data_IF_231387134856
#
_entry.id   IF_231387134856
#
_cell.length_a   1.000
_cell.length_b   1.000
_cell.length_c   1.000
_cell.angle_alpha   90.00
_cell.angle_beta   90.00
_cell.angle_gamma   90.00
#
_symmetry.space_group_name_H-M   'P 1'
#
loop_
_entity.id
_entity.type
_entity.pdbx_description
1 polymer ?
#
# COMPACT_ATOMS: atom_id res chain seq x y z
N UNK A 1 -12.44 -7.30 -18.47
CA UNK A 1 -11.17 -6.77 -18.76
C UNK A 1 -11.70 -5.15 -18.26
N UNK A 2 -12.35 -4.57 -19.63
CA UNK A 2 -12.25 -3.01 -19.69
C UNK A 2 -12.96 -2.84 -17.82
N UNK A 3 -13.95 -3.50 -17.39
CA UNK A 3 -14.46 -2.71 -16.23
C UNK A 3 -13.23 -2.99 -15.29
N UNK A 4 -12.62 -4.05 -14.72
CA UNK A 4 -11.53 -4.63 -14.16
C UNK A 4 -10.29 -2.72 -14.03
N UNK A 5 -9.97 -2.60 -15.25
CA UNK A 5 -9.18 -1.90 -15.54
C UNK A 5 -9.48 0.10 -14.88
N UNK A 6 -11.40 -0.22 -15.82
CA UNK A 6 -11.88 0.92 -15.04
C UNK A 6 -11.64 0.95 -13.03
N UNK A 7 -12.24 0.22 -13.15
CA UNK A 7 -12.17 -0.33 -11.14
C UNK A 7 -10.41 0.25 -10.77
N UNK A 8 -9.25 -0.30 -11.34
CA UNK A 8 -8.15 -0.37 -11.08
C UNK A 8 -7.93 1.31 -10.63
N UNK A 9 -8.10 1.63 -11.90
CA UNK A 9 -7.99 3.38 -12.16
C UNK A 9 -8.72 4.06 -11.20
N UNK A 10 -9.71 3.90 -11.38
CA UNK A 10 -11.11 4.87 -10.34
C UNK A 10 -10.37 4.77 -8.83
N UNK A 11 -9.76 3.34 -8.15
CA UNK A 11 -9.12 3.28 -6.77
C UNK A 11 -8.09 3.90 -7.04
N UNK A 12 -6.79 4.18 -7.79
CA UNK A 12 -5.76 4.62 -7.69
C UNK A 12 -5.78 5.99 -7.69
N UNK A 13 -7.40 6.60 -8.85
CA UNK A 13 -7.72 7.96 -8.42
C UNK A 13 -7.78 8.30 -7.13
N UNK A 14 -8.56 8.00 -6.44
CA UNK A 14 -8.93 7.92 -5.24
C UNK A 14 -8.22 7.86 -4.09
N UNK A 15 -7.11 6.85 -4.27
CA UNK A 15 -6.18 6.50 -3.33
C UNK A 15 -5.08 8.38 -3.36
N UNK A 16 -4.88 8.79 -4.36
CA UNK A 16 -4.28 9.91 -4.35
C UNK A 16 -4.54 11.06 -4.19
N UNK A 17 -5.63 11.11 -4.46
CA UNK A 17 -7.08 12.19 -4.02
C UNK A 17 -6.66 12.19 -2.47
N UNK A 18 -7.02 11.02 -1.63
CA UNK A 18 -6.62 10.71 -0.22
C UNK A 18 -5.62 11.26 0.36
N UNK A 19 -4.40 10.53 -0.81
CA UNK A 19 -3.26 11.30 0.28
C UNK A 19 -2.69 12.87 -0.26
N UNK A 20 -3.10 13.45 -1.23
CA UNK A 20 -3.22 14.74 -1.33
C UNK A 20 -3.72 15.40 -0.03
N UNK A 21 -4.55 14.82 0.99
CA UNK A 21 -4.81 15.78 2.13
C UNK A 21 -3.76 15.55 3.39
N UNK A 22 -3.29 14.61 3.31
CA UNK A 22 -2.02 14.01 4.39
C UNK A 22 -0.69 15.03 3.81
N UNK A 23 -0.53 15.33 2.53
CA UNK A 23 0.65 16.26 2.06
C UNK A 23 0.17 17.14 2.84
N UNK A 24 -0.88 17.93 2.34
CA UNK A 24 -1.66 19.31 3.21
C UNK A 24 -1.24 19.38 4.70
N UNK A 25 -1.81 18.37 5.40
CA UNK A 25 -1.57 18.50 6.91
C UNK A 25 -0.33 18.77 7.36
N UNK A 26 0.84 17.96 6.57
CA UNK A 26 2.44 17.78 7.00
C UNK A 26 2.68 19.28 6.76
N UNK A 27 2.12 19.37 5.37
CA UNK A 27 2.96 20.66 4.69
C UNK A 27 2.43 22.52 6.09
N UNK A 28 1.29 21.98 6.50
CA UNK A 28 0.65 23.32 7.43
C UNK A 28 1.24 22.59 8.85
N UNK A 29 1.21 21.57 9.12
CA UNK A 29 2.20 21.31 10.55
C UNK A 29 3.65 21.75 10.84
N UNK A 30 4.54 21.58 9.61
CA UNK A 30 5.65 21.83 9.13
C UNK A 30 5.87 23.62 9.25
N UNK A 31 4.74 24.15 8.38
CA UNK A 31 4.79 25.71 8.43
C UNK A 31 4.20 26.24 9.89
N UNK A 32 3.75 25.58 10.61
CA UNK A 32 3.45 26.35 11.15
C UNK A 32 4.49 26.39 12.98
N UNK A 33 4.95 24.95 12.97
CA UNK A 33 6.25 24.69 13.51
C UNK A 33 7.75 25.51 13.21
N UNK A 34 7.64 26.15 11.74
CA UNK A 34 8.51 26.82 11.73
C UNK A 34 8.14 28.48 12.03
N UNK A 35 7.11 28.77 12.41
CA UNK A 35 6.20 29.82 12.75
C UNK A 35 6.50 30.96 14.09
N UNK A 36 6.67 29.52 14.58
CA UNK A 36 6.93 30.08 16.15
C UNK A 36 8.96 30.51 16.42
N UNK A 37 9.39 30.43 15.09
CA UNK A 37 11.10 30.90 15.84
C UNK A 37 11.06 32.27 15.38
N UNK A 38 10.50 32.83 14.85
CA UNK A 38 10.49 34.42 14.13
C UNK A 38 9.77 35.45 14.75
N UNK A 39 10.12 35.01 16.28
CA UNK A 39 9.81 36.64 16.86
C UNK A 39 10.97 37.05 17.68
N UNK A 40 11.79 37.94 17.18
CA UNK A 40 12.56 38.77 17.86
C UNK A 40 14.16 39.15 16.34
N UNK A 41 13.79 40.02 15.83
CA UNK A 41 14.49 41.24 15.90
C UNK A 41 14.10 42.30 14.56
N UNK A 42 14.43 43.66 15.26
CA UNK A 42 13.77 44.77 14.54
C UNK A 42 14.34 44.92 13.05
N UNK A 43 13.24 46.07 12.27
CA UNK A 43 13.65 46.86 11.72
C UNK A 43 15.37 47.28 10.81
N UNK A 44 14.84 47.40 9.83
CA UNK A 44 15.45 48.74 9.17
C UNK A 44 15.09 48.51 7.95
N UNK A 45 13.95 49.91 7.27
CA UNK A 45 13.85 50.11 6.15
C UNK A 45 14.99 51.04 4.77
N UNK A 46 14.75 50.90 3.59
CA UNK A 46 15.40 51.01 2.89
C UNK A 46 15.82 50.59 1.21
N UNK A 47 14.86 50.68 0.45
CA UNK A 47 14.89 50.58 -0.64
C UNK A 47 16.15 49.79 -1.75
N UNK A 48 15.47 48.93 -2.28
CA UNK A 48 16.15 48.48 -3.77
C UNK A 48 14.80 47.66 -4.90
N UNK A 49 13.57 48.39 -5.47
CA UNK A 49 13.27 47.92 -6.76
C UNK A 49 14.21 47.76 -7.40
N UNK A 50 14.68 46.97 -8.49
CA UNK A 50 15.22 46.78 -9.02
C UNK A 50 15.85 45.31 -9.25
N UNK A 51 15.42 44.38 -9.03
CA UNK A 51 16.11 43.14 -9.30
C UNK A 51 15.03 41.41 -9.59
N UNK A 52 13.70 42.11 -9.68
CA UNK A 52 13.10 40.98 -9.90
C UNK A 52 12.46 40.19 -11.06
N UNK A 53 12.86 40.10 -11.94
CA UNK A 53 13.13 39.80 -13.19
C UNK A 53 14.21 38.35 -13.58
N UNK A 54 15.19 38.39 -12.89
CA UNK A 54 15.98 37.26 -12.97
C UNK A 54 15.82 36.69 -12.05
N UNK A 55 15.58 36.70 -10.69
CA UNK A 55 15.48 35.66 -9.70
C UNK A 55 14.60 34.89 -9.55
N UNK A 56 13.18 35.55 -10.33
CA UNK A 56 12.17 34.91 -10.36
C UNK A 56 11.90 33.36 -11.70
N UNK A 57 12.51 33.87 -12.83
CA UNK A 57 13.14 32.34 -13.38
C UNK A 57 13.92 31.52 -13.04
N UNK A 58 15.18 31.86 -12.52
CA UNK A 58 15.91 30.99 -11.59
C UNK A 58 15.24 29.88 -10.55
N UNK A 59 14.31 30.85 -9.44
CA UNK A 59 13.58 30.23 -9.00
C UNK A 59 12.06 29.18 -9.42
N UNK A 60 11.66 29.69 -10.79
CA UNK A 60 10.97 28.75 -10.91
C UNK A 60 11.46 27.48 -11.88
N UNK A 61 12.91 27.56 -11.85
CA UNK A 61 13.47 26.24 -13.03
C UNK A 61 14.31 25.85 -11.78
N UNK A 62 14.61 26.16 -10.23
CA UNK A 62 14.97 25.01 -9.64
C UNK A 62 14.18 24.45 -8.97
N UNK A 63 12.78 25.37 -9.11
CA UNK A 63 11.38 24.62 -8.50
C UNK A 63 10.68 23.03 -9.39
N UNK A 64 10.86 23.60 -10.71
CA UNK A 64 10.46 22.34 -11.76
C UNK A 64 11.54 20.93 -11.80
N UNK A 65 13.11 21.68 -10.97
CA UNK A 65 13.67 20.58 -11.25
C UNK A 65 14.03 20.11 -9.73
N UNK A 66 13.85 19.98 -8.72
CA UNK A 66 13.57 19.55 -7.71
C UNK A 66 12.11 18.88 -7.71
N UNK A 67 10.92 19.58 -8.47
CA UNK A 67 9.98 18.51 -8.58
C UNK A 67 9.93 17.02 -9.51
N UNK A 68 10.61 17.62 -10.44
CA UNK A 68 11.65 16.35 -11.40
C UNK A 68 12.22 15.28 -10.79
N UNK A 69 12.95 15.82 -9.62
CA UNK A 69 14.15 14.66 -9.00
C UNK A 69 13.02 14.25 -8.18
N UNK A 70 11.93 14.99 -7.09
CA UNK A 70 11.29 13.91 -6.49
C UNK A 70 10.13 12.59 -7.63
N UNK A 71 9.75 13.43 -8.82
CA UNK A 71 9.23 12.54 -9.07
C UNK A 71 10.03 10.97 -9.66
N UNK A 72 11.52 11.58 -9.63
CA UNK A 72 12.04 10.56 -10.26
C UNK A 72 12.40 9.34 -9.21
N UNK A 73 12.71 10.41 -7.83
CA UNK A 73 12.75 9.18 -6.70
C UNK A 73 11.79 8.42 -6.42
N UNK A 74 10.91 9.25 -6.36
CA UNK A 74 9.28 7.94 -6.54
C UNK A 74 9.23 7.04 -7.13
N UNK A 75 9.45 7.38 -8.16
CA UNK A 75 9.52 6.70 -9.36
C UNK A 75 10.48 5.29 -9.06
N UNK A 76 11.81 5.46 -8.90
CA UNK A 76 13.21 4.62 -8.86
C UNK A 76 12.29 3.78 -7.26
N UNK A 77 11.89 4.51 -6.08
CA UNK A 77 11.74 3.66 -5.20
C UNK A 77 10.45 2.73 -5.39
N UNK A 78 9.67 2.92 -6.24
CA UNK A 78 8.06 1.93 -6.54
C UNK A 78 8.77 0.91 -7.85
N UNK A 79 9.61 1.55 -8.47
CA UNK A 79 10.04 0.24 -9.69
C UNK A 79 10.96 -0.30 -8.53
N UNK A 80 12.17 -0.54 -7.67
CA UNK A 80 12.71 -1.00 -6.70
C UNK A 80 12.15 -1.72 -5.87
N UNK A 81 10.51 -1.41 -5.41
CA UNK A 81 9.70 -1.84 -4.53
C UNK A 81 9.39 -3.67 -5.54
N UNK A 82 8.94 -2.75 -6.91
CA UNK A 82 8.18 -4.01 -7.65
C UNK A 82 9.11 -5.17 -8.05
N UNK A 83 10.55 -4.79 -8.14
CA UNK A 83 11.79 -5.68 -8.66
C UNK A 83 11.96 -6.32 -7.08
N UNK A 84 11.86 -5.98 -6.18
CA UNK A 84 11.85 -6.18 -4.89
C UNK A 84 10.74 -7.55 -4.52
N UNK A 85 9.31 -7.03 -4.56
CA UNK A 85 8.21 -8.12 -4.67
C UNK A 85 8.36 -9.24 -5.60
N UNK A 86 9.44 -9.04 -6.49
CA UNK A 86 9.46 -10.52 -7.34
C UNK A 86 10.25 -11.27 -7.32
N UNK A 87 11.07 -10.52 -6.81
CA UNK A 87 12.11 -11.64 -6.39
C UNK A 87 11.54 -12.02 -4.82
N UNK A 88 10.86 -11.54 -4.15
CA UNK A 88 10.55 -12.16 -2.97
C UNK A 88 9.39 -12.76 -3.22
N UNK A 89 8.31 -13.09 -3.90
CA UNK A 89 6.94 -13.66 -3.70
C UNK A 89 6.97 -14.75 -5.43
N UNK A 90 7.72 -14.50 -6.62
CA UNK A 90 8.28 -15.10 -7.84
C UNK A 90 9.03 -16.24 -7.68
N UNK A 91 10.84 -15.00 -7.54
CA UNK A 91 12.11 -16.06 -7.94
C UNK A 91 12.09 -16.63 -6.38
N UNK A 92 12.15 -16.18 -5.37
CA UNK A 92 12.12 -17.10 -4.27
C UNK A 92 11.96 -18.42 -4.46
N UNK A 93 10.62 -18.85 -4.45
CA UNK A 93 9.84 -19.85 -4.25
C UNK A 93 10.11 -20.43 -5.77
N UNK A 94 10.38 -20.21 -6.62
CA UNK A 94 10.63 -20.94 -8.05
C UNK A 94 12.05 -21.51 -7.65
N UNK A 95 13.33 -21.05 -7.22
CA UNK A 95 14.70 -21.01 -6.77
C UNK A 95 14.50 -22.03 -6.29
N UNK A 96 13.79 -22.30 -4.88
CA UNK A 96 13.87 -23.22 -3.97
C UNK A 96 12.85 -24.60 -4.99
N UNK A 97 11.84 -24.66 -5.34
CA UNK A 97 11.12 -25.49 -6.06
C UNK A 97 12.57 -25.77 -7.44
N UNK A 98 13.40 -25.31 -7.63
CA UNK A 98 14.44 -25.93 -8.38
C UNK A 98 15.75 -26.57 -7.49
N UNK A 99 15.93 -26.21 -6.84
CA UNK A 99 16.90 -26.68 -5.48
C UNK A 99 15.75 -28.60 -5.11
N UNK A 100 15.00 -28.60 -4.99
CA UNK A 100 14.15 -29.67 -4.43
C UNK A 100 13.89 -30.51 -5.36
N UNK A 101 13.79 -29.81 -6.82
CA UNK A 101 13.70 -30.43 -8.27
C UNK A 101 14.12 -32.51 -8.42
N UNK A 102 15.57 -31.98 -7.44
CA UNK A 102 16.37 -33.35 -8.15
C UNK A 102 16.45 -34.06 -6.83
N UNK A 103 15.48 -34.00 -5.58
CA UNK A 103 15.04 -34.91 -4.76
C UNK A 103 13.78 -35.34 -4.78
N UNK A 104 12.72 -34.78 -5.20
CA UNK A 104 10.83 -34.99 -5.41
C UNK A 104 10.84 -35.39 -7.04
N UNK A 105 10.47 -36.48 -7.35
CA UNK A 105 10.22 -37.08 -8.58
C UNK A 105 9.19 -36.38 -9.06
N UNK A 106 7.79 -36.06 -8.00
CA UNK A 106 6.50 -36.07 -8.43
C UNK A 106 6.52 -34.78 -8.79
N UNK A 107 5.86 -34.18 -9.55
CA UNK A 107 5.84 -33.01 -10.31
C UNK A 107 4.14 -32.55 -9.25
N UNK A 108 3.75 -33.05 -9.18
CA UNK A 108 2.53 -32.27 -8.09
C UNK A 108 3.19 -32.54 -6.87
N UNK A 109 3.96 -33.13 -6.04
CA UNK A 109 4.13 -32.41 -4.91
C UNK A 109 5.00 -31.48 -4.96
N UNK A 110 6.01 -31.35 -6.11
CA UNK A 110 6.78 -30.03 -6.17
C UNK A 110 6.05 -29.08 -6.11
N UNK A 111 4.95 -28.68 -7.12
CA UNK A 111 3.86 -27.96 -6.67
C UNK A 111 3.22 -27.73 -5.62
N UNK A 112 2.82 -28.48 -4.95
CA UNK A 112 2.07 -28.57 -3.79
C UNK A 112 3.42 -27.58 -2.85
N UNK A 113 4.52 -27.90 -2.82
CA UNK A 113 5.46 -27.83 -1.88
C UNK A 113 5.79 -25.55 -2.22
N UNK A 114 5.41 -25.78 -3.35
CA UNK A 114 6.05 -24.25 -4.19
C UNK A 114 4.55 -23.79 -4.08
N UNK A 115 3.62 -23.75 -4.23
CA UNK A 115 2.27 -23.15 -3.44
C UNK A 115 2.53 -22.92 -1.79
N UNK A 116 2.54 -24.39 -1.18
CA UNK A 116 2.65 -23.69 0.42
C UNK A 116 3.40 -22.39 0.54
N UNK A 117 4.85 -23.11 0.11
CA UNK A 117 5.64 -22.00 0.24
C UNK A 117 5.24 -20.19 -0.11
N UNK A 118 4.49 -20.20 -1.03
CA UNK A 118 3.90 -18.97 -1.24
C UNK A 118 3.35 -18.58 -0.88
N UNK A 119 2.06 -19.10 0.02
CA UNK A 119 1.13 -19.18 0.57
C UNK A 119 2.07 -18.34 2.08
N UNK A 120 2.37 -19.36 2.39
CA UNK A 120 3.57 -19.04 4.08
C UNK A 120 4.09 -18.01 3.98
N UNK A 121 4.80 -17.59 2.81
CA UNK A 121 5.50 -16.25 2.47
C UNK A 121 4.21 -14.97 2.18
N UNK A 122 3.10 -15.25 1.77
CA UNK A 122 2.35 -14.24 1.62
C UNK A 122 1.50 -13.81 2.91
N UNK A 123 1.19 -15.24 4.21
CA UNK A 123 0.87 -14.64 5.14
C UNK A 123 1.71 -14.20 6.26
N UNK A 124 3.10 -14.64 6.34
CA UNK A 124 4.50 -14.23 6.87
C UNK A 124 4.40 -12.50 6.59
N UNK A 125 4.39 -12.54 5.46
CA UNK A 125 4.86 -10.87 4.97
C UNK A 125 3.30 -9.75 6.10
N UNK A 126 2.03 -10.30 5.49
CA UNK A 126 1.04 -9.96 6.02
C UNK A 126 0.94 -9.73 7.77
N UNK A 127 1.84 -10.67 8.32
CA UNK A 127 1.96 -10.57 9.62
C UNK A 127 3.05 -9.50 10.27
N UNK A 128 4.15 -9.84 9.49
CA UNK A 128 5.55 -8.83 9.79
C UNK A 128 4.76 -7.50 9.34
N UNK A 129 4.24 -7.04 8.50
CA UNK A 129 3.59 -5.61 7.84
C UNK A 129 2.85 -5.22 9.44
N UNK A 130 1.71 -6.03 9.83
CA UNK A 130 0.81 -5.61 10.74
C UNK A 130 1.40 -4.81 11.97
N UNK A 131 2.54 -5.31 11.99
CA UNK A 131 3.62 -4.47 13.26
C UNK A 131 4.04 -3.17 13.31
N UNK A 132 3.84 -2.66 12.03
CA UNK A 132 3.46 -1.39 11.21
C UNK A 132 2.33 -0.70 12.14
N UNK A 133 2.39 0.65 12.98
CA UNK A 133 1.60 1.18 13.00
C UNK A 133 0.06 1.72 12.49
N UNK A 134 1.17 2.39 11.50
CA UNK A 134 -0.09 2.42 10.46
C UNK A 134 -0.74 1.67 9.77
N UNK A 135 -0.37 0.62 9.32
CA UNK A 135 -1.08 -1.12 9.00
C UNK A 135 -1.87 -1.29 9.68
N UNK A 136 -1.32 -1.43 11.49
CA UNK A 136 -2.05 -1.97 11.96
C UNK A 136 -3.18 -1.26 12.27
N UNK A 137 -3.48 0.45 12.04
CA UNK A 137 -4.92 1.08 11.82
C UNK A 137 -5.65 0.46 10.88
N UNK A 138 -4.85 0.15 10.44
CA UNK A 138 -5.86 0.13 8.90
C UNK A 138 -6.41 -0.96 9.25
N UNK A 139 -6.12 -2.39 9.72
CA UNK A 139 -6.38 -3.25 10.08
C UNK A 139 -7.60 -3.27 11.55
N UNK A 140 -7.54 -2.70 11.96
CA UNK A 140 -8.39 -1.89 12.98
C UNK A 140 -9.70 -1.11 12.46
N UNK A 141 -9.66 -0.26 11.45
CA UNK A 141 -10.38 -0.46 10.58
C UNK A 141 -11.56 -0.97 9.88
N UNK A 142 -10.66 -2.13 8.57
CA UNK A 142 -10.88 -2.68 8.49
C UNK A 142 -11.99 -3.89 9.69
N UNK A 143 -11.51 -4.15 10.57
CA UNK A 143 -12.16 -4.39 11.27
C UNK A 143 -13.65 -4.17 11.61
N UNK A 144 -13.36 -2.56 11.99
CA UNK A 144 -14.68 -2.31 12.66
C UNK A 144 -15.75 -1.88 11.52
N UNK A 145 -14.94 -1.89 10.19
CA UNK A 145 -16.22 -1.70 8.99
C UNK A 145 -16.92 -3.22 8.93
N UNK A 146 -15.91 -4.32 8.79
CA UNK A 146 -17.14 -5.71 8.98
C UNK A 146 -17.86 -5.80 10.30
N UNK A 147 -18.05 -5.46 11.55
CA UNK A 147 -18.45 -5.00 12.23
C UNK A 147 -19.95 -4.39 11.97
N UNK A 148 -19.83 -3.45 11.34
CA UNK A 148 -20.80 -1.91 11.26
C UNK A 148 -21.79 -2.64 10.35
N UNK A 149 -20.90 -3.58 8.70
CA UNK A 149 -22.16 -4.12 8.22
C UNK A 149 -22.67 -5.01 8.71
N UNK A 150 -21.85 -6.17 9.27
CA UNK A 150 -22.36 -7.19 10.12
C UNK A 150 -23.84 -6.14 11.03
N UNK A 151 -23.69 -5.66 11.96
CA UNK A 151 -24.90 -5.25 12.34
C UNK A 151 -26.05 -4.31 11.81
N UNK A 152 -25.34 -3.61 10.49
CA UNK A 152 -26.79 -3.25 9.39
C UNK A 152 -27.24 -4.40 8.69
N UNK A 153 -26.55 -5.39 8.31
CA UNK A 153 -27.14 -7.29 7.73
C UNK A 153 -28.20 -7.31 8.67
N UNK A 154 -27.99 -7.39 10.08
CA UNK A 154 -29.32 -7.68 10.99
C UNK A 154 -30.16 -6.98 11.35
N UNK A 155 -30.21 -5.94 10.70
CA UNK A 155 -31.11 -4.61 10.82
C UNK A 155 -32.01 -3.88 11.82
N UNK A 156 -30.03 -3.63 12.90
CA UNK A 156 -29.81 -3.19 14.12
C UNK A 156 -29.26 -1.96 13.89
N UNK A 157 -30.13 -0.66 14.61
CA UNK A 157 -29.18 0.77 14.61
C UNK A 157 -28.04 0.50 14.66
N UNK A 158 -27.44 1.34 13.51
CA UNK A 158 -25.87 1.83 14.03
C UNK A 158 -25.04 2.37 14.87
N UNK A 159 -25.25 1.81 16.34
CA UNK A 159 -24.99 2.57 17.75
C UNK A 159 -23.62 1.65 17.97
N UNK A 160 -22.05 2.42 18.49
CA UNK A 160 -21.18 1.58 18.53
C UNK A 160 -21.56 0.35 19.89
N UNK A 161 -22.54 0.30 20.34
CA UNK A 161 -22.98 -0.62 21.51
C UNK A 161 -23.53 -1.75 20.54
N UNK A 162 -24.28 -1.64 19.75
CA UNK A 162 -24.85 -2.86 18.79
C UNK A 162 -23.62 -3.29 17.97
N UNK A 163 -22.84 -2.50 17.72
CA UNK A 163 -21.58 -2.71 16.58
C UNK A 163 -20.63 -3.65 17.11
N UNK A 164 -20.60 -3.34 18.50
CA UNK A 164 -19.01 -4.05 18.97
C UNK A 164 -19.89 -5.70 19.33
N UNK A 165 -20.72 -5.69 19.28
CA UNK A 165 -21.66 -7.52 19.83
C UNK A 165 -21.19 -8.34 18.27
N UNK A 166 -21.26 -7.77 16.99
CA UNK A 166 -21.23 -8.50 16.13
C UNK A 166 -19.64 -8.98 15.51
N UNK A 167 -19.41 -9.49 14.56
CA UNK A 167 -17.82 -10.43 14.39
C UNK A 167 -17.06 -9.42 13.49
N UNK A 168 -15.64 -9.38 13.75
CA UNK A 168 -15.03 -8.83 12.22
C UNK A 168 -14.75 -9.61 11.32
N UNK A 169 -15.52 -11.23 11.32
CA UNK A 169 -15.53 -11.62 9.82
C UNK A 169 -16.65 -11.35 9.39
N UNK A 170 -16.74 -11.23 7.83
CA UNK A 170 -17.68 -11.00 7.33
C UNK A 170 -17.50 -11.92 5.98
N UNK A 171 -18.34 -12.53 5.35
CA UNK A 171 -18.02 -13.51 3.93
C UNK A 171 -17.86 -12.68 2.48
N UNK A 172 -18.09 -11.47 2.19
CA UNK A 172 -17.63 -10.66 1.09
C UNK A 172 -16.39 -9.95 1.78
N UNK A 173 -15.59 -10.56 2.61
CA UNK A 173 -14.31 -9.96 2.74
C UNK A 173 -12.98 -10.18 1.31
N UNK A 174 -12.67 -8.49 0.75
CA UNK A 174 -11.81 -9.42 -0.47
C UNK A 174 -10.73 -10.10 0.08
N UNK A 175 -9.93 -9.87 1.06
CA UNK A 175 -9.10 -10.77 1.72
C UNK A 175 -9.20 -11.70 1.89
N UNK A 176 -10.65 -12.16 2.44
CA UNK A 176 -10.74 -13.71 2.25
C UNK A 176 -10.96 -14.57 1.14
N UNK A 177 -11.44 -13.58 -0.07
CA UNK A 177 -11.65 -14.34 -1.60
C UNK A 177 -9.79 -14.27 -1.81
N UNK A 178 -9.41 -13.67 -1.87
CA UNK A 178 -7.90 -13.80 -1.73
C UNK A 178 -7.00 -14.96 -1.40
N UNK A 179 -7.18 -15.02 -0.38
CA UNK A 179 -7.01 -16.66 0.22
C UNK A 179 -7.31 -18.30 -0.34
N UNK A 180 -8.54 -17.82 -0.64
CA UNK A 180 -9.40 -19.21 -1.28
C UNK A 180 -8.90 -19.28 -2.90
N UNK A 181 -8.89 -18.35 -3.38
CA UNK A 181 -7.98 -18.16 -4.94
C UNK A 181 -6.92 -18.37 -5.05
N UNK A 182 -5.85 -18.13 -3.80
CA UNK A 182 -4.60 -19.14 -3.31
C UNK A 182 -4.56 -20.37 -3.26
N UNK A 183 -5.26 -20.68 -2.60
CA UNK A 183 -5.66 -22.42 -2.54
C UNK A 183 -6.10 -23.17 -3.10
N UNK A 184 -7.34 -22.39 -4.24
CA UNK A 184 -7.95 -22.75 -5.70
C UNK A 184 -7.02 -23.47 -6.21
N UNK A 185 -5.99 -22.02 -6.49
CA UNK A 185 -4.84 -21.93 -7.91
C UNK A 185 -3.68 -23.26 -7.08
N UNK A 186 -3.47 -23.67 -6.05
CA UNK A 186 -2.18 -24.59 -5.52
C UNK A 186 -3.08 -26.01 -5.82
N UNK A 187 -4.34 -25.96 -5.60
CA UNK A 187 -4.75 -27.46 -5.98
C UNK A 187 -4.97 -27.54 -8.05
N UNK A 188 -5.47 -26.32 -8.34
CA UNK A 188 -5.31 -26.55 -9.79
C UNK A 188 -3.91 -26.64 -10.50
N UNK A 189 -2.97 -25.89 -10.03
CA UNK A 189 -1.78 -26.39 -10.35
C UNK A 189 -1.26 -28.00 -9.85
N UNK A 190 -1.61 -28.23 -8.81
CA UNK A 190 -1.01 -29.21 -8.45
C UNK A 190 -1.36 -30.62 -9.48
N UNK A 191 -3.40 -30.21 -10.01
CA UNK A 191 -3.73 -31.57 -10.93
C UNK A 191 -3.11 -31.12 -12.86
N UNK A 192 -2.65 -30.19 -12.62
CA UNK A 192 -2.05 -29.61 -14.22
C UNK A 192 -0.58 -30.26 -14.69
N UNK A 193 0.20 -30.41 -13.50
CA UNK A 193 1.48 -30.67 -13.35
C UNK A 193 1.37 -32.11 -13.20
N UNK A 194 0.64 -33.37 -12.95
CA UNK A 194 0.39 -34.34 -12.53
C UNK A 194 0.96 -35.28 -13.81
N UNK A 195 1.44 -34.38 -15.23
CA UNK A 195 2.16 -35.49 -16.67
C UNK A 195 3.60 -34.82 -16.46
#
# INVERSE_FOLDING_TARGET
VVAFVDSLVLGMKTLTYSASFYEEEEAQEASAADGNKADRTDEKSGEKQKKEGSEAESSASLAKKAEKREQLEMAMTVMLSIVLALAVFVALPFGLSLLLKDHIRSQAVLALIEGLIRLGLFIGYVYVISFMQDINRVFMYHGAEHKTINCLEHGEDLTPENIKKYSRLHKRCGTSFLLIVMIVSIVVFMFIRVD
#
